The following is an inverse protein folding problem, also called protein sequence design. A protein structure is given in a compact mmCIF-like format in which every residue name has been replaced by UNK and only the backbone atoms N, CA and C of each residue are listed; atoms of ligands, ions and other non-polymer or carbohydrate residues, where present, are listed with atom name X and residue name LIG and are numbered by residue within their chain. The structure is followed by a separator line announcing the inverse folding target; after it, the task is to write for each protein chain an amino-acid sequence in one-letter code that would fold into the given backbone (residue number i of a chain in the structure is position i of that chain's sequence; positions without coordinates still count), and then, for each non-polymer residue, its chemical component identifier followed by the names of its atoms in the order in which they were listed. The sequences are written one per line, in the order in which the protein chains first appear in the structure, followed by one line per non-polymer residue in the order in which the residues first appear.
data_IF_377998338293
#
_entry.id   IF_377998338293
#
_cell.length_a   1.000
_cell.length_b   1.000
_cell.length_c   1.000
_cell.angle_alpha   90.00
_cell.angle_beta   90.00
_cell.angle_gamma   90.00
#
_symmetry.space_group_name_H-M   'P 1'
#
loop_
_entity.id
_entity.type
_entity.pdbx_description
1 polymer ?
#
# COMPACT_ATOMS: atom_id res chain seq x y z
N UNK A 1 -11.75 -0.40 -19.65
CA UNK A 1 -10.68 0.98 -19.69
C UNK A 1 -11.55 1.73 -19.67
N UNK A 2 -11.39 2.62 -18.49
CA UNK A 2 -12.06 3.98 -18.14
C UNK A 2 -11.74 5.06 -19.32
N UNK A 3 -12.80 5.37 -20.13
CA UNK A 3 -12.58 6.59 -21.30
C UNK A 3 -13.36 7.82 -20.48
N UNK A 4 -14.23 8.51 -20.21
CA UNK A 4 -14.83 9.29 -19.29
C UNK A 4 -15.38 8.99 -18.30
N UNK A 5 -16.12 10.36 -17.24
CA UNK A 5 -16.98 10.28 -16.51
C UNK A 5 -17.88 11.70 -16.06
N UNK A 6 -18.89 11.78 -16.54
CA UNK A 6 -19.52 13.01 -16.70
C UNK A 6 -19.11 13.82 -17.80
N UNK A 7 -19.19 13.13 -18.89
CA UNK A 7 -17.99 13.61 -19.75
C UNK A 7 -17.16 14.48 -20.06
N UNK A 8 -15.90 13.94 -19.00
CA UNK A 8 -14.91 14.56 -18.71
C UNK A 8 -13.65 13.46 -19.24
N UNK A 9 -12.76 13.24 -19.90
CA UNK A 9 -12.40 12.51 -20.59
C UNK A 9 -11.10 12.02 -19.23
N UNK A 10 -11.45 10.79 -18.95
CA UNK A 10 -10.68 10.22 -18.04
C UNK A 10 -9.18 9.33 -18.28
N UNK A 11 -7.59 9.51 -18.49
CA UNK A 11 -6.78 8.87 -18.97
C UNK A 11 -6.11 8.15 -17.88
N UNK A 12 -6.09 8.42 -16.40
CA UNK A 12 -5.23 7.83 -15.54
C UNK A 12 -6.30 6.96 -14.03
N UNK A 13 -5.69 6.04 -13.89
CA UNK A 13 -7.19 5.57 -12.53
C UNK A 13 -7.03 6.57 -10.89
N UNK A 14 -6.00 6.76 -10.95
CA UNK A 14 -6.14 7.94 -9.67
C UNK A 14 -7.31 8.96 -10.20
N UNK A 15 -7.23 9.98 -11.33
CA UNK A 15 -8.04 10.93 -11.49
C UNK A 15 -9.70 10.17 -11.47
N UNK A 16 -9.95 8.61 -11.98
CA UNK A 16 -10.97 7.98 -11.63
C UNK A 16 -11.34 8.14 -10.13
N UNK A 17 -10.54 7.58 -9.56
CA UNK A 17 -10.47 7.54 -7.73
C UNK A 17 -10.61 8.51 -7.27
N UNK A 18 -10.44 9.45 -7.67
CA UNK A 18 -10.42 11.13 -7.06
C UNK A 18 -12.00 11.94 -7.61
N UNK A 19 -12.65 11.61 -9.03
CA UNK A 19 -13.85 11.98 -9.28
C UNK A 19 -14.75 11.19 -8.73
N UNK A 20 -14.37 10.16 -8.42
CA UNK A 20 -15.55 9.09 -7.50
C UNK A 20 -15.41 9.35 -6.16
N UNK A 21 -14.37 10.25 -5.74
CA UNK A 21 -14.32 10.37 -4.57
C UNK A 21 -14.97 11.48 -3.92
N UNK A 22 -14.87 12.52 -4.59
CA UNK A 22 -15.48 14.10 -4.86
C UNK A 22 -16.92 14.13 -4.80
N UNK A 23 -18.13 12.81 -5.09
CA UNK A 23 -19.09 12.53 -6.26
C UNK A 23 -19.82 11.55 -4.33
N UNK A 24 -19.73 11.76 -3.72
CA UNK A 24 -20.78 10.54 -2.62
C UNK A 24 -22.31 11.20 -2.86
N UNK A 25 -22.64 10.57 -3.17
CA UNK A 25 -24.53 10.18 -3.52
C UNK A 25 -25.29 10.45 -4.71
N UNK A 26 -23.99 11.54 -5.11
CA UNK A 26 -24.39 11.90 -6.70
C UNK A 26 -23.79 10.89 -7.69
N UNK A 27 -25.64 11.01 -8.65
CA UNK A 27 -25.04 10.00 -9.51
C UNK A 27 -24.72 10.62 -10.77
N UNK A 28 -23.70 9.84 -11.26
CA UNK A 28 -22.26 9.61 -12.33
C UNK A 28 -22.82 9.03 -13.40
N UNK A 29 -22.36 9.46 -14.58
CA UNK A 29 -22.22 9.09 -15.58
C UNK A 29 -20.67 8.36 -16.00
N UNK A 30 -20.28 7.12 -16.09
CA UNK A 30 -19.03 6.29 -16.27
C UNK A 30 -18.96 5.51 -17.42
N UNK A 31 -18.37 6.19 -18.58
CA UNK A 31 -18.20 5.10 -19.96
C UNK A 31 -16.78 4.49 -20.13
N UNK A 32 -16.98 3.27 -19.82
CA UNK A 32 -15.76 2.47 -20.18
C UNK A 32 -16.01 1.68 -21.41
N UNK A 33 -15.01 1.54 -21.88
CA UNK A 33 -14.44 0.91 -23.07
C UNK A 33 -13.91 -1.31 -22.79
N UNK A 34 -15.15 -1.79 -22.95
CA UNK A 34 -15.17 -3.39 -22.47
C UNK A 34 -14.36 -4.09 -24.27
N UNK A 35 -13.95 -4.84 -24.16
CA UNK A 35 -13.21 -5.52 -25.50
C UNK A 35 -13.43 -4.53 -26.53
N UNK A 36 -14.22 -3.76 -27.58
CA UNK A 36 -14.48 -2.67 -28.14
C UNK A 36 -15.29 -1.83 -28.50
N UNK A 37 -16.28 -2.10 -27.67
CA UNK A 37 -17.60 -1.42 -27.38
C UNK A 37 -17.66 -0.53 -26.12
N UNK A 38 -18.02 1.00 -26.61
CA UNK A 38 -18.28 1.66 -25.40
C UNK A 38 -18.94 1.44 -24.50
N UNK A 39 -19.44 1.52 -23.39
CA UNK A 39 -20.56 0.89 -22.18
C UNK A 39 -20.71 1.96 -20.91
N UNK A 40 -21.66 2.65 -21.35
CA UNK A 40 -22.14 4.03 -20.90
C UNK A 40 -22.50 3.01 -18.98
N UNK A 41 -22.45 3.43 -18.09
CA UNK A 41 -22.70 3.27 -16.84
C UNK A 41 -23.16 4.08 -15.66
N UNK A 42 -24.25 4.04 -15.53
CA UNK A 42 -25.04 5.31 -14.59
C UNK A 42 -24.56 4.45 -13.01
N UNK A 43 -23.94 5.16 -12.63
CA UNK A 43 -22.96 4.79 -11.13
C UNK A 43 -23.80 5.88 -9.60
N UNK A 44 -23.95 5.56 -9.00
CA UNK A 44 -23.87 6.65 -7.56
C UNK A 44 -22.97 6.05 -6.59
N UNK A 45 -22.30 6.51 -6.07
CA UNK A 45 -21.05 6.23 -4.85
C UNK A 45 -21.46 6.55 -3.70
N UNK A 46 -21.86 5.48 -2.66
CA UNK A 46 -21.81 5.29 -1.52
C UNK A 46 -21.26 6.32 -0.67
N UNK A 47 -21.87 7.55 0.16
CA UNK A 47 -20.98 8.05 1.03
C UNK A 47 -20.90 7.42 2.35
N UNK A 48 -19.52 7.06 1.93
CA UNK A 48 -18.37 6.23 3.27
C UNK A 48 -17.53 7.70 3.69
N UNK A 49 -17.99 8.12 5.52
CA UNK A 49 -17.43 9.22 5.86
C UNK A 49 -16.85 10.44 5.34
N UNK A 50 -17.51 10.54 3.94
CA UNK A 50 -17.64 12.05 3.23
C UNK A 50 -17.10 11.88 2.27
N UNK A 51 -16.72 10.51 1.60
CA UNK A 51 -15.98 10.10 0.23
C UNK A 51 -16.95 9.39 -0.31
N UNK A 52 -17.38 9.30 -1.71
CA UNK A 52 -17.89 8.46 -2.39
C UNK A 52 -17.14 6.86 -2.86
N UNK A 53 -17.35 6.28 -2.43
CA UNK A 53 -17.27 4.71 -2.59
C UNK A 53 -18.14 3.48 -3.43
N UNK A 54 -17.88 2.99 -4.87
CA UNK A 54 -18.46 2.41 -5.62
C UNK A 54 -18.37 0.70 -5.51
N UNK A 55 -17.13 0.54 -4.51
CA UNK A 55 -17.30 -0.70 -4.15
C UNK A 55 -16.19 -1.37 -5.29
N UNK A 56 -15.45 -0.65 -6.02
CA UNK A 56 -14.65 -1.53 -7.05
C UNK A 56 -13.37 -1.19 -6.43
N UNK A 57 -12.05 -2.02 -6.71
CA UNK A 57 -11.04 -2.02 -6.51
C UNK A 57 -10.55 -1.96 -8.20
N UNK A 58 -10.03 -1.07 -8.44
CA UNK A 58 -8.79 -0.69 -9.92
C UNK A 58 -7.78 -1.35 -9.66
N UNK A 59 -7.32 -2.59 -9.62
CA UNK A 59 -5.47 -2.90 -9.66
C UNK A 59 -4.72 -1.89 -10.58
N UNK A 60 -4.63 -0.47 -10.39
CA UNK A 60 -3.84 -0.06 -11.59
C UNK A 60 -2.45 -0.72 -11.06
N UNK A 61 -1.69 -1.03 -11.61
CA UNK A 61 -0.23 -1.56 -11.69
C UNK A 61 0.72 -0.31 -12.24
N UNK A 62 0.90 0.69 -12.19
CA UNK A 62 0.76 1.58 -12.95
C UNK A 62 2.55 1.09 -13.39
N UNK A 63 2.82 1.34 -14.46
CA UNK A 63 3.91 0.74 -15.24
C UNK A 63 4.45 1.90 -15.76
N UNK A 64 5.49 2.28 -14.43
CA UNK A 64 6.66 3.69 -14.52
C UNK A 64 7.35 3.08 -16.08
N UNK A 65 7.95 4.19 -16.68
CA UNK A 65 8.89 3.91 -17.68
C UNK A 65 10.15 3.14 -16.82
N UNK A 66 10.68 2.78 -17.85
CA UNK A 66 12.24 1.82 -17.63
C UNK A 66 12.79 2.45 -16.93
N UNK A 67 13.22 4.02 -17.15
CA UNK A 67 14.37 4.95 -17.02
C UNK A 67 13.87 5.22 -15.69
N UNK A 68 12.89 5.77 -15.74
CA UNK A 68 11.90 6.72 -14.67
C UNK A 68 12.57 5.22 -13.39
N UNK A 69 11.83 4.38 -13.15
CA UNK A 69 11.75 3.17 -12.92
C UNK A 69 13.24 2.85 -11.71
N UNK A 70 14.04 2.89 -12.99
CA UNK A 70 15.55 2.64 -12.58
C UNK A 70 15.82 3.76 -12.03
N UNK A 71 15.77 4.90 -12.05
CA UNK A 71 16.36 6.26 -11.17
C UNK A 71 15.79 6.10 -9.64
N UNK A 72 14.13 5.84 -9.55
CA UNK A 72 13.34 5.37 -8.65
C UNK A 72 14.03 4.28 -7.76
N UNK A 73 14.62 3.17 -8.39
CA UNK A 73 15.00 2.27 -7.69
C UNK A 73 16.22 2.66 -6.60
N UNK A 74 17.40 3.22 -7.49
CA UNK A 74 18.65 3.26 -7.25
C UNK A 74 18.41 4.81 -5.94
N UNK A 75 17.54 5.82 -6.23
CA UNK A 75 17.10 6.54 -4.88
C UNK A 75 16.40 5.80 -3.80
N UNK A 76 15.87 4.78 -4.06
CA UNK A 76 15.46 4.12 -2.61
C UNK A 76 16.07 3.32 -2.24
N UNK A 77 16.60 2.70 -2.90
CA UNK A 77 18.28 1.58 -2.63
C UNK A 77 18.92 2.62 -1.43
N UNK A 78 19.38 3.87 -2.26
CA UNK A 78 20.45 4.60 -1.42
C UNK A 78 19.67 5.28 -0.29
N UNK A 79 18.71 5.54 -0.04
CA UNK A 79 17.89 6.71 0.96
C UNK A 79 17.99 5.17 1.87
N UNK A 80 17.74 3.89 1.96
CA UNK A 80 17.37 2.90 2.84
C UNK A 80 18.71 2.47 3.44
N UNK A 81 19.51 2.23 2.61
CA UNK A 81 20.89 1.92 2.69
C UNK A 81 21.87 3.34 3.62
N UNK A 82 21.56 4.56 3.17
CA UNK A 82 22.20 5.24 4.45
C UNK A 82 21.42 5.73 5.45
N UNK A 83 20.26 5.32 5.50
CA UNK A 83 19.30 5.07 7.13
C UNK A 83 19.84 4.18 7.69
N UNK A 84 19.57 2.74 7.07
CA UNK A 84 20.44 1.75 8.08
C UNK A 84 21.88 2.24 8.55
N UNK A 85 23.01 2.79 7.53
CA UNK A 85 24.08 3.28 8.27
C UNK A 85 24.13 4.51 9.24
N UNK A 86 22.92 5.23 9.10
CA UNK A 86 22.95 6.44 10.21
C UNK A 86 22.39 5.73 11.24
N UNK A 87 21.57 4.80 11.16
CA UNK A 87 20.82 4.46 12.50
C UNK A 87 21.56 3.20 13.21
N UNK A 88 22.86 2.48 12.22
CA UNK A 88 23.74 1.47 13.20
C UNK A 88 24.53 2.27 13.61
N UNK A 89 24.94 3.90 13.03
CA UNK A 89 25.77 4.93 13.59
C UNK A 89 25.44 5.53 15.12
N UNK A 90 23.92 5.43 15.30
CA UNK A 90 23.27 6.17 16.26
C UNK A 90 23.59 5.20 17.63
N UNK A 91 23.24 3.78 16.99
CA UNK A 91 23.37 2.69 17.99
C UNK A 91 24.94 2.59 18.41
N UNK A 92 25.76 2.29 17.84
CA UNK A 92 27.38 2.47 18.38
C UNK A 92 27.44 3.67 18.94
N UNK A 93 26.86 4.93 18.93
CA UNK A 93 27.56 5.90 19.21
C UNK A 93 26.56 6.08 20.50
N UNK A 94 25.56 5.64 20.87
CA UNK A 94 24.92 5.27 22.10
C UNK A 94 23.61 6.35 22.55
N UNK A 95 22.56 7.20 21.62
CA UNK A 95 21.69 8.04 21.16
C UNK A 95 20.78 6.96 20.59
N UNK A 96 21.17 5.83 20.30
CA UNK A 96 19.10 4.81 20.12
C UNK A 96 19.71 3.80 20.79
N UNK A 97 18.81 3.09 21.83
CA UNK A 97 18.86 1.89 22.41
C UNK A 97 19.41 0.59 21.31
N UNK A 98 19.90 0.08 21.61
CA UNK A 98 20.02 -1.10 20.35
C UNK A 98 18.74 -2.09 21.10
N UNK A 99 17.36 -2.09 19.85
CA UNK A 99 16.47 -2.63 20.02
C UNK A 99 17.22 -4.27 19.53
N UNK A 100 17.08 -5.28 20.85
CA UNK A 100 17.71 -6.43 20.67
C UNK A 100 17.22 -7.03 19.69
N UNK A 101 17.83 -7.21 18.61
CA UNK A 101 17.75 -6.92 16.97
C UNK A 101 18.27 -8.24 16.24
N UNK A 102 19.50 -8.57 17.04
CA UNK A 102 20.48 -9.77 16.70
C UNK A 102 19.66 -11.22 17.38
N UNK A 103 20.62 -12.51 17.48
CA UNK A 103 20.42 -13.75 17.57
C UNK A 103 19.34 -13.46 19.16
N UNK A 104 20.37 -12.57 20.06
CA UNK A 104 19.87 -12.77 21.30
C UNK A 104 18.72 -11.93 21.64
N UNK A 105 18.01 -11.14 20.87
CA UNK A 105 16.84 -10.67 20.40
C UNK A 105 15.83 -11.75 20.74
N UNK A 106 16.35 -12.20 19.44
CA UNK A 106 15.10 -13.71 18.82
C UNK A 106 15.13 -14.39 20.48
N UNK A 107 16.13 -14.88 20.98
CA UNK A 107 15.78 -15.78 22.13
C UNK A 107 15.14 -15.13 23.18
N UNK A 108 15.28 -13.74 23.66
CA UNK A 108 14.57 -13.01 24.03
C UNK A 108 13.04 -13.09 24.15
N UNK A 109 12.85 -12.88 22.70
CA UNK A 109 11.61 -12.94 22.01
C UNK A 109 10.77 -14.30 22.61
N UNK A 110 11.79 -15.45 21.80
CA UNK A 110 11.47 -16.74 21.96
C UNK A 110 11.05 -17.29 23.38
N UNK A 111 11.84 -16.69 24.48
CA UNK A 111 11.82 -17.04 26.10
C UNK A 111 10.74 -16.32 26.92
N UNK A 112 10.51 -14.69 26.64
CA UNK A 112 9.31 -14.18 27.00
C UNK A 112 7.82 -15.13 26.68
N UNK A 113 7.68 -15.10 25.01
CA UNK A 113 6.48 -15.96 24.94
C UNK A 113 6.18 -17.04 25.34
N UNK A 114 7.43 -17.93 25.11
CA UNK A 114 7.26 -18.91 26.08
C UNK A 114 7.26 -19.66 27.54
N UNK A 115 7.53 -18.42 28.24
CA UNK A 115 6.65 -18.32 29.95
C UNK A 115 5.25 -17.90 29.96
N UNK A 116 4.48 -17.46 28.94
CA UNK A 116 2.83 -16.93 28.46
C UNK A 116 2.79 -18.42 28.04
N UNK A 117 3.38 -19.55 27.80
CA UNK A 117 3.04 -21.29 27.52
C UNK A 117 2.78 -21.51 25.74
N UNK A 118 2.65 -22.55 25.99
CA UNK A 118 2.43 -23.09 24.38
C UNK A 118 1.64 -23.02 23.71
N UNK A 119 0.87 -22.47 23.79
CA UNK A 119 -0.29 -21.54 22.81
C UNK A 119 0.49 -20.53 22.55
N UNK A 120 0.49 -19.81 23.24
CA UNK A 120 1.77 -18.10 22.86
C UNK A 120 2.56 -18.52 21.26
N UNK A 121 3.71 -19.76 21.94
CA UNK A 121 4.93 -19.64 21.30
C UNK A 121 4.27 -20.54 19.91
N UNK A 122 2.94 -21.02 19.96
CA UNK A 122 2.18 -21.57 18.47
C UNK A 122 2.03 -20.25 17.52
N UNK A 123 1.18 -19.32 18.08
CA UNK A 123 1.17 -18.34 17.30
C UNK A 123 2.53 -17.23 16.91
N UNK A 124 3.22 -17.35 17.64
CA UNK A 124 4.50 -17.16 17.13
C UNK A 124 5.30 -17.49 15.80
N UNK A 125 5.61 -18.66 15.89
CA UNK A 125 5.67 -19.63 14.90
C UNK A 125 4.69 -19.40 13.75
N UNK A 126 3.45 -19.61 13.74
CA UNK A 126 3.22 -19.51 12.79
C UNK A 126 3.03 -17.74 12.05
N UNK A 127 2.86 -16.70 12.73
CA UNK A 127 3.26 -15.57 12.35
C UNK A 127 4.93 -15.48 11.35
N UNK A 128 5.77 -16.06 12.23
CA UNK A 128 7.08 -16.43 11.10
C UNK A 128 6.94 -16.84 10.25
N UNK A 129 6.25 -17.87 10.22
CA UNK A 129 6.13 -18.80 8.91
C UNK A 129 5.30 -17.89 7.47
N UNK A 130 4.42 -16.87 7.76
CA UNK A 130 3.33 -16.62 7.11
C UNK A 130 4.11 -15.82 6.21
N UNK A 131 5.47 -15.26 6.40
CA UNK A 131 6.36 -14.26 5.58
C UNK A 131 7.26 -14.42 4.98
#
# INVERSE_FOLDING_TARGET
LFVSINGERVDTTERVVELIGLSPGVEMEIVVKRQQELVTLTVTPENRNGLGKVGVSIDSKPQYPFLTSLRAGVTQTWSMTTQLIRDIGMMITGKQKVEVSGPIGIVQIVGETARYGLPNLMILAIILNIN
#
